data_IF_002782790859
#
_entry.id   IF_002782790859
#
_cell.length_a   1.000
_cell.length_b   1.000
_cell.length_c   1.000
_cell.angle_alpha   90.00
_cell.angle_beta   90.00
_cell.angle_gamma   90.00
#
_symmetry.space_group_name_H-M   'P 1'
#
loop_
_entity.id
_entity.type
_entity.pdbx_description
1 polymer ?
#
# COMPACT_ATOMS: atom_id res chain seq x y z
N UNK A 1 8.20 19.07 -48.48
CA UNK A 1 7.09 18.08 -47.13
C UNK A 1 7.48 19.09 -46.22
N UNK A 2 6.56 18.99 -45.17
CA UNK A 2 6.75 19.94 -44.34
C UNK A 2 7.81 19.05 -43.52
N UNK A 3 8.65 20.15 -42.00
CA UNK A 3 9.31 19.52 -41.15
C UNK A 3 8.42 19.58 -40.28
N UNK A 4 8.65 18.04 -39.41
CA UNK A 4 8.09 17.40 -38.29
C UNK A 4 8.40 18.32 -37.18
N UNK A 5 7.73 18.15 -36.32
CA UNK A 5 7.36 19.07 -35.34
C UNK A 5 8.06 18.36 -34.15
N UNK A 6 9.16 19.37 -33.61
CA UNK A 6 10.03 19.00 -32.54
C UNK A 6 9.77 18.07 -31.73
N UNK A 7 8.40 18.39 -31.39
CA UNK A 7 8.14 16.68 -30.41
C UNK A 7 7.92 15.64 -31.13
N UNK A 8 7.57 15.31 -32.24
CA UNK A 8 7.63 14.08 -32.68
C UNK A 8 8.60 13.40 -33.70
N UNK A 9 9.75 14.55 -33.68
CA UNK A 9 11.22 14.36 -33.73
C UNK A 9 12.13 13.63 -33.07
N UNK A 10 11.11 14.41 -31.61
CA UNK A 10 11.88 13.72 -30.10
C UNK A 10 11.20 12.33 -30.09
N UNK A 11 10.41 12.04 -30.41
CA UNK A 11 9.54 11.09 -30.28
C UNK A 11 10.14 9.43 -31.19
N UNK A 12 10.49 9.68 -32.04
CA UNK A 12 11.11 9.16 -33.40
C UNK A 12 12.24 9.22 -33.55
N UNK A 13 13.02 9.74 -32.56
CA UNK A 13 14.14 9.36 -32.34
C UNK A 13 14.59 8.47 -31.21
N UNK A 14 13.70 7.95 -30.77
CA UNK A 14 14.13 6.52 -30.10
C UNK A 14 14.11 5.75 -30.96
N UNK A 15 14.89 4.39 -30.16
CA UNK A 15 14.81 3.17 -30.74
C UNK A 15 13.71 2.94 -29.84
N UNK A 16 13.54 1.51 -30.69
CA UNK A 16 12.55 -0.03 -30.00
C UNK A 16 12.81 -0.17 -28.76
N UNK A 17 13.70 -0.39 -28.56
CA UNK A 17 14.32 -1.01 -27.10
C UNK A 17 14.73 0.04 -26.23
N UNK A 18 14.89 1.25 -26.55
CA UNK A 18 14.62 2.14 -25.64
C UNK A 18 13.39 2.79 -25.17
N UNK A 19 12.41 2.55 -25.95
CA UNK A 19 10.67 2.35 -25.84
C UNK A 19 10.25 1.00 -25.04
N UNK A 20 10.65 -0.01 -24.83
CA UNK A 20 10.59 -1.20 -24.62
C UNK A 20 11.12 -0.78 -23.08
N UNK A 21 12.10 -0.62 -22.70
CA UNK A 21 12.91 -0.22 -21.43
C UNK A 21 12.25 0.88 -20.51
N UNK A 22 11.69 2.07 -21.04
CA UNK A 22 11.49 2.68 -20.90
C UNK A 22 9.99 2.45 -20.14
N UNK A 23 9.02 1.39 -21.18
CA UNK A 23 7.98 1.09 -20.66
C UNK A 23 8.07 0.13 -19.63
N UNK A 24 9.06 -0.54 -19.40
CA UNK A 24 8.89 -1.65 -18.05
C UNK A 24 9.37 -1.00 -17.04
N UNK A 25 9.91 -0.44 -16.99
CA UNK A 25 10.63 0.92 -16.03
C UNK A 25 9.72 1.70 -15.63
N UNK A 26 8.68 2.09 -16.72
CA UNK A 26 7.78 2.72 -15.98
C UNK A 26 6.28 1.76 -15.20
N UNK A 27 6.19 0.69 -16.35
CA UNK A 27 5.30 -0.10 -15.91
C UNK A 27 5.89 -0.61 -14.36
N UNK A 28 7.17 -1.46 -14.07
CA UNK A 28 7.21 -1.77 -12.86
C UNK A 28 7.29 -0.47 -12.04
N UNK A 29 7.71 1.17 -11.67
CA UNK A 29 7.19 1.53 -10.97
C UNK A 29 5.88 2.03 -10.47
N UNK A 30 5.07 1.81 -11.31
CA UNK A 30 3.74 1.76 -11.24
C UNK A 30 3.22 0.45 -10.13
N UNK A 31 4.05 -0.98 -10.42
CA UNK A 31 3.25 -2.05 -9.88
C UNK A 31 3.62 -1.54 -8.52
N UNK A 32 5.27 -1.05 -8.35
CA UNK A 32 5.53 -0.81 -6.80
C UNK A 32 5.41 0.56 -6.30
N UNK A 33 4.75 1.37 -7.21
CA UNK A 33 3.88 2.44 -6.36
C UNK A 33 2.16 2.05 -5.85
N UNK A 34 1.70 0.88 -6.26
CA UNK A 34 0.85 0.12 -5.95
C UNK A 34 0.79 -0.78 -4.45
N UNK A 35 2.00 -1.33 -4.46
CA UNK A 35 2.21 -2.00 -3.05
C UNK A 35 2.20 -1.07 -2.22
N UNK A 36 2.98 0.40 -2.30
CA UNK A 36 3.33 1.05 -1.30
C UNK A 36 2.08 2.11 -0.90
N UNK A 37 1.29 2.17 -1.32
CA UNK A 37 0.48 2.82 -1.32
C UNK A 37 -0.89 2.01 -0.93
N UNK A 38 -0.91 0.73 -1.10
CA UNK A 38 -1.77 -0.50 -0.11
C UNK A 38 -1.18 -0.69 1.52
N UNK A 39 -0.24 -0.27 1.92
CA UNK A 39 0.27 -0.15 3.02
C UNK A 39 0.09 0.47 3.96
N UNK A 40 -0.07 2.07 3.08
CA UNK A 40 0.05 2.78 4.00
C UNK A 40 -1.04 3.05 5.05
N UNK A 41 -2.76 2.88 4.29
CA UNK A 41 -3.77 3.12 5.07
C UNK A 41 -3.83 3.38 6.99
N UNK A 42 -3.22 1.88 7.17
CA UNK A 42 -2.97 1.62 8.67
C UNK A 42 -3.00 2.75 9.64
N UNK A 43 -1.76 3.72 8.73
CA UNK A 43 -0.70 4.75 9.47
C UNK A 43 -1.88 5.91 9.78
N UNK A 44 -2.70 5.93 9.01
CA UNK A 44 -3.97 7.07 8.60
C UNK A 44 -5.35 7.08 9.72
N UNK A 45 -5.59 5.52 9.06
CA UNK A 45 -6.55 5.16 10.23
C UNK A 45 -6.47 4.58 11.57
N UNK A 46 -5.39 5.00 11.76
CA UNK A 46 -5.28 4.72 13.55
C UNK A 46 -5.62 5.75 14.44
N UNK A 47 -6.04 6.97 13.72
CA UNK A 47 -6.85 8.40 14.62
C UNK A 47 -8.46 7.58 14.64
N UNK A 48 -8.61 7.25 14.07
CA UNK A 48 -10.35 6.93 13.67
C UNK A 48 -10.94 5.25 14.79
N UNK A 49 -9.41 4.39 14.72
CA UNK A 49 -9.82 3.77 15.49
C UNK A 49 -10.05 3.86 17.02
N UNK A 50 -9.21 4.95 17.27
CA UNK A 50 -9.18 5.26 18.79
C UNK A 50 -9.46 7.21 19.09
N UNK A 51 -10.77 7.28 18.82
CA UNK A 51 -10.90 8.49 19.26
C UNK A 51 -11.04 9.02 20.64
N UNK A 52 -10.28 10.61 21.05
CA UNK A 52 -10.04 10.98 22.22
C UNK A 52 -11.73 12.06 22.60
N UNK A 53 -12.42 11.02 23.25
CA UNK A 53 -13.46 11.36 23.37
C UNK A 53 -13.06 12.41 24.29
N UNK A 54 -13.78 13.70 23.91
CA UNK A 54 -13.79 14.83 25.30
C UNK A 54 -15.46 14.39 25.83
N UNK A 55 -15.11 14.59 27.37
CA UNK A 55 -16.03 14.16 27.90
C UNK A 55 -17.21 15.33 28.31
N UNK A 56 -18.13 15.44 27.38
CA UNK A 56 -19.15 16.09 27.44
C UNK A 56 -19.82 16.58 28.88
N UNK A 57 -19.69 17.70 29.63
CA UNK A 57 -20.02 17.93 31.46
C UNK A 57 -21.01 18.74 31.19
N UNK A 58 -22.26 18.00 31.08
CA UNK A 58 -23.63 18.73 31.22
C UNK A 58 -24.05 19.06 32.74
N UNK A 59 -23.84 20.60 33.04
CA UNK A 59 -24.46 21.17 34.07
C UNK A 59 -26.00 21.05 34.09
N UNK A 60 -27.02 20.19 34.38
CA UNK A 60 -28.35 20.08 34.50
C UNK A 60 -28.57 21.24 36.08
N UNK A 61 -29.19 22.37 35.79
CA UNK A 61 -29.40 22.95 36.94
C UNK A 61 -31.03 22.37 37.14
N UNK A 62 -31.30 21.65 37.96
CA UNK A 62 -32.48 21.30 38.67
C UNK A 62 -33.18 22.80 39.66
N UNK A 63 -34.26 23.35 38.96
CA UNK A 63 -34.98 24.62 39.24
C UNK A 63 -36.21 23.90 40.16
N UNK A 64 -36.17 23.65 41.57
CA UNK A 64 -37.18 23.54 42.49
C UNK A 64 -36.84 24.19 43.79
N UNK A 65 -37.92 25.11 44.18
CA UNK A 65 -37.16 26.24 45.33
C UNK A 65 -37.42 24.99 46.63
N UNK A 66 -36.96 25.23 47.64
CA UNK A 66 -36.81 26.01 48.90
C UNK A 66 -35.41 25.04 49.46
N UNK A 67 -34.83 26.15 50.19
CA UNK A 67 -33.90 26.15 51.64
C UNK A 67 -33.04 24.46 51.86
N UNK A 68 -31.92 24.57 50.77
CA UNK A 68 -30.74 23.99 51.58
C UNK A 68 -29.65 24.17 50.85
N UNK A 69 -28.32 24.33 51.39
CA UNK A 69 -27.31 24.58 50.33
C UNK A 69 -26.80 23.29 49.83
N UNK A 70 -27.28 23.29 48.57
CA UNK A 70 -26.88 21.89 47.69
C UNK A 70 -25.19 22.65 46.55
N UNK A 71 -24.44 21.64 46.88
CA UNK A 71 -23.42 21.78 45.89
C UNK A 71 -23.93 21.39 44.84
N UNK A 72 -24.46 21.53 43.09
CA UNK A 72 -24.97 20.92 42.22
C UNK A 72 -23.93 19.75 42.00
N UNK A 73 -24.78 18.65 41.85
CA UNK A 73 -24.78 17.50 41.45
C UNK A 73 -24.01 17.46 40.34
N UNK A 74 -22.40 17.60 40.18
CA UNK A 74 -22.49 17.34 38.72
C UNK A 74 -22.19 15.60 38.25
N UNK A 75 -24.00 15.45 37.86
CA UNK A 75 -23.81 14.09 36.85
C UNK A 75 -22.90 13.98 35.63
N UNK A 76 -21.50 13.21 35.76
CA UNK A 76 -20.93 12.93 34.75
C UNK A 76 -21.66 11.97 33.88
N UNK A 77 -22.47 12.29 33.18
CA UNK A 77 -23.24 11.74 32.70
C UNK A 77 -21.73 10.94 31.25
N UNK A 78 -21.56 9.74 31.92
CA UNK A 78 -20.46 8.73 31.18
C UNK A 78 -21.35 7.77 29.63
N UNK A 79 -21.63 8.75 29.42
CA UNK A 79 -22.48 8.57 27.92
C UNK A 79 -21.51 8.00 27.52
N UNK A 80 -21.59 6.27 27.39
CA UNK A 80 -20.22 4.88 26.84
C UNK A 80 -20.84 5.14 25.59
N UNK A 81 -20.58 5.92 24.42
CA UNK A 81 -21.30 6.83 22.91
C UNK A 81 -19.73 5.71 22.61
N UNK A 82 -19.31 4.76 22.25
CA UNK A 82 -18.71 4.14 21.44
C UNK A 82 -17.78 4.90 20.34
N UNK A 83 -16.76 5.75 21.16
CA UNK A 83 -15.86 6.61 20.40
C UNK A 83 -14.82 6.17 19.46
N UNK A 84 -14.62 4.62 19.26
CA UNK A 84 -13.58 4.04 18.97
C UNK A 84 -14.15 2.61 18.75
N UNK A 85 -13.27 1.94 17.69
CA UNK A 85 -13.84 0.67 17.01
C UNK A 85 -13.20 -0.44 17.37
N UNK A 86 -14.21 -0.84 18.29
CA UNK A 86 -13.51 -2.70 19.01
C UNK A 86 -12.64 -3.54 18.36
N UNK A 87 -11.67 -3.96 18.29
CA UNK A 87 -10.85 -3.74 19.71
C UNK A 87 -10.10 -2.74 19.94
N UNK A 88 -9.97 -1.76 19.33
CA UNK A 88 -8.82 -0.79 19.45
C UNK A 88 -9.06 0.29 20.18
N UNK A 89 -10.47 0.73 20.37
CA UNK A 89 -10.99 1.13 21.89
C UNK A 89 -10.68 1.08 23.01
N UNK A 90 -9.85 0.17 23.61
CA UNK A 90 -9.43 0.33 24.81
C UNK A 90 -7.66 1.28 25.51
N UNK A 91 -7.66 1.22 26.49
CA UNK A 91 -6.10 1.92 26.80
C UNK A 91 -5.31 1.27 26.03
N UNK A 92 -5.18 0.34 25.77
CA UNK A 92 -4.32 -0.94 25.31
C UNK A 92 -4.15 -1.22 23.71
N UNK A 93 -4.79 0.03 23.09
CA UNK A 93 -4.96 0.50 21.53
C UNK A 93 -3.38 0.52 20.85
N UNK A 94 -2.33 0.97 21.74
CA UNK A 94 -0.81 1.46 20.75
C UNK A 94 -0.54 0.25 20.53
N UNK A 95 -0.41 -1.00 21.79
CA UNK A 95 -0.38 -2.41 21.91
C UNK A 95 -0.79 -3.11 20.77
N UNK A 96 -2.55 -3.00 20.55
CA UNK A 96 -2.72 -3.83 19.81
C UNK A 96 -2.20 -3.51 18.58
N UNK A 97 -2.45 -2.20 17.82
CA UNK A 97 -2.07 -1.64 16.46
C UNK A 97 -0.35 -1.74 16.37
N UNK A 98 0.38 -1.82 17.50
CA UNK A 98 2.04 -2.38 17.14
C UNK A 98 1.73 -3.61 16.96
N UNK A 99 1.05 -4.38 17.46
CA UNK A 99 0.77 -6.23 16.97
C UNK A 99 0.43 -6.67 16.30
N UNK A 100 -0.38 -5.62 15.39
CA UNK A 100 -0.64 -5.43 13.87
C UNK A 100 0.17 -5.00 13.03
N UNK A 101 1.25 -3.97 12.81
CA UNK A 101 1.99 -3.67 12.18
C UNK A 101 3.43 -4.62 12.62
N UNK A 102 3.94 -5.04 13.88
CA UNK A 102 4.99 -6.17 13.84
C UNK A 102 4.38 -7.33 13.28
N UNK A 103 3.01 -7.92 13.28
CA UNK A 103 2.88 -8.78 12.58
C UNK A 103 2.72 -9.09 11.35
N UNK A 104 2.84 -7.72 10.84
CA UNK A 104 2.97 -8.00 8.90
C UNK A 104 4.56 -7.72 8.70
N UNK A 105 5.25 -7.17 9.40
CA UNK A 105 6.55 -7.18 9.81
C UNK A 105 7.49 -7.93 9.18
N UNK A 106 7.28 -9.07 10.64
CA UNK A 106 7.45 -10.26 10.73
C UNK A 106 7.08 -11.32 9.90
N UNK A 107 5.89 -11.25 9.51
CA UNK A 107 5.64 -12.69 8.58
C UNK A 107 6.35 -11.95 6.99
N UNK A 108 6.42 -10.51 6.56
CA UNK A 108 7.07 -10.08 5.40
C UNK A 108 8.55 -10.36 5.51
N UNK A 109 9.38 -10.24 6.64
CA UNK A 109 10.40 -10.72 6.54
C UNK A 109 10.79 -12.30 6.28
N UNK A 110 10.08 -13.03 6.88
CA UNK A 110 10.10 -14.24 6.68
C UNK A 110 9.67 -14.77 5.55
N UNK A 111 8.49 -14.13 4.44
CA UNK A 111 8.10 -14.45 3.20
C UNK A 111 9.33 -13.69 2.36
N UNK A 112 10.11 -12.53 2.75
CA UNK A 112 10.82 -12.34 1.71
C UNK A 112 12.52 -13.65 1.81
N UNK A 113 12.17 -13.95 2.79
CA UNK A 113 13.06 -15.36 2.52
C UNK A 113 13.09 -16.18 1.43
N UNK A 114 11.93 -16.43 1.93
CA UNK A 114 11.22 -17.54 1.02
C UNK A 114 10.81 -17.34 -0.09
N UNK A 115 10.54 -16.13 -0.67
CA UNK A 115 10.00 -15.45 -1.65
C UNK A 115 11.50 -15.34 -3.00
N UNK A 116 12.83 -15.23 -2.33
CA UNK A 116 13.59 -15.42 -3.10
C UNK A 116 14.03 -16.63 -3.46
N UNK A 117 13.43 -17.63 -2.95
CA UNK A 117 13.88 -19.19 -3.49
C UNK A 117 12.53 -19.58 -4.64
N UNK A 118 11.72 -18.79 -3.87
CA UNK A 118 10.71 -19.58 -5.27
C UNK A 118 10.14 -18.92 -5.90
N UNK A 119 10.87 -17.15 -6.18
CA UNK A 119 10.92 -16.67 -7.48
C UNK A 119 11.56 -16.76 -8.37
N UNK A 120 12.69 -17.30 -8.16
CA UNK A 120 13.62 -18.20 -9.38
C UNK A 120 13.39 -19.17 -10.15
N UNK A 121 12.15 -20.29 -9.32
CA UNK A 121 11.66 -21.31 -9.94
C UNK A 121 10.48 -21.21 -10.66
N UNK A 122 9.81 -19.91 -9.91
CA UNK A 122 8.74 -19.28 -11.30
C UNK A 122 8.90 -17.80 -12.07
N UNK A 123 8.19 -18.40 -13.33
CA UNK A 123 8.16 -16.80 -14.36
C UNK A 123 7.69 -16.25 -13.63
N UNK A 124 8.39 -14.57 -13.58
CA UNK A 124 7.96 -13.38 -12.97
C UNK A 124 6.60 -13.21 -12.88
N UNK A 125 6.07 -12.93 -13.98
CA UNK A 125 5.40 -13.38 -14.93
C UNK A 125 3.53 -13.14 -13.90
N UNK A 126 3.92 -14.56 -13.75
CA UNK A 126 3.04 -15.39 -12.87
C UNK A 126 2.95 -15.01 -11.49
N UNK A 127 3.90 -15.35 -11.02
CA UNK A 127 4.35 -14.88 -9.26
C UNK A 127 4.39 -13.64 -9.04
N UNK A 128 4.86 -12.37 -9.50
CA UNK A 128 4.52 -10.76 -9.20
C UNK A 128 2.71 -10.85 -9.02
N UNK A 129 1.95 -11.18 -10.38
CA UNK A 129 1.06 -10.85 -10.65
C UNK A 129 0.37 -11.61 -9.50
N UNK A 130 0.19 -13.14 -9.39
CA UNK A 130 -0.29 -14.02 -7.97
C UNK A 130 -0.15 -12.60 -6.95
N UNK A 131 0.87 -12.73 -6.91
CA UNK A 131 0.99 -11.73 -5.40
C UNK A 131 0.26 -10.62 -5.09
N UNK A 132 0.13 -9.64 -6.35
CA UNK A 132 -0.22 -8.38 -6.25
C UNK A 132 -1.82 -8.65 -6.39
N UNK A 133 -2.65 -9.76 -6.88
CA UNK A 133 -4.06 -10.09 -6.82
C UNK A 133 -3.95 -10.66 -5.07
N UNK A 134 -3.11 -11.35 -4.66
CA UNK A 134 -3.34 -12.07 -3.09
C UNK A 134 -3.52 -10.72 -2.76
N UNK A 135 -2.04 -10.14 -2.59
CA UNK A 135 -2.17 -8.72 -1.87
C UNK A 135 -3.49 -7.83 -1.63
N UNK A 136 -3.72 -7.33 -2.79
CA UNK A 136 -5.41 -6.69 -2.65
C UNK A 136 -6.40 -6.86 -2.16
N UNK A 137 -6.69 -8.17 -2.33
CA UNK A 137 -7.14 -9.05 -1.80
C UNK A 137 -7.23 -9.17 -0.14
N UNK A 138 -6.26 -9.56 0.46
CA UNK A 138 -5.91 -9.71 1.96
C UNK A 138 -6.18 -8.26 2.57
N UNK A 139 -5.65 -7.16 1.21
CA UNK A 139 -5.84 -5.21 2.01
C UNK A 139 -6.81 -5.59 1.91
N UNK A 140 -7.98 -5.78 1.25
CA UNK A 140 -9.33 -5.51 1.09
C UNK A 140 -9.92 -6.19 2.22
N UNK A 141 -9.74 -7.43 2.41
CA UNK A 141 -10.08 -8.22 3.45
C UNK A 141 -9.90 -7.11 4.58
N UNK A 142 -8.86 -6.81 5.19
CA UNK A 142 -8.53 -6.13 5.97
C UNK A 142 -10.08 -4.81 6.27
N UNK A 143 -10.14 -4.30 5.23
CA UNK A 143 -11.24 -2.78 5.22
C UNK A 143 -12.86 -3.90 5.21
N UNK A 144 -12.70 -4.74 4.78
CA UNK A 144 -14.11 -5.41 4.87
C UNK A 144 -15.07 -5.86 6.47
N UNK A 145 -13.54 -5.76 7.26
CA UNK A 145 -14.11 -5.78 8.51
C UNK A 145 -14.67 -4.79 9.40
N UNK A 146 -14.62 -3.64 8.33
CA UNK A 146 -15.49 -2.30 8.68
C UNK A 146 -16.80 -2.99 8.32
N UNK A 147 -17.65 -3.36 7.11
CA UNK A 147 -18.52 -3.30 6.67
C UNK A 147 -19.49 -4.91 7.44
N UNK A 148 -18.48 -5.37 7.74
CA UNK A 148 -19.17 -6.67 8.50
C UNK A 148 -19.20 -6.73 10.54
N UNK A 149 -18.59 -5.68 10.56
CA UNK A 149 -18.42 -4.88 11.93
C UNK A 149 -18.15 -6.34 12.65
N UNK A 150 -16.64 -6.48 12.25
CA UNK A 150 -15.86 -7.35 12.92
C UNK A 150 -14.98 -6.83 14.08
N UNK A 151 -14.88 -7.13 14.88
CA UNK A 151 -14.85 -6.70 16.20
C UNK A 151 -13.39 -7.42 17.24
N UNK A 152 -13.35 -8.41 16.27
CA UNK A 152 -12.08 -9.39 16.23
C UNK A 152 -10.91 -9.39 15.87
N UNK A 153 -9.70 -9.05 17.65
CA UNK A 153 -8.36 -8.69 16.87
C UNK A 153 -7.57 -9.80 15.79
N UNK A 154 -7.80 -11.04 15.92
CA UNK A 154 -7.15 -12.27 15.07
C UNK A 154 -7.65 -12.11 13.69
N UNK A 155 -8.78 -11.43 13.33
CA UNK A 155 -9.20 -11.44 11.82
C UNK A 155 -8.19 -10.00 11.45
N UNK A 156 -7.97 -9.32 12.16
CA UNK A 156 -7.19 -8.02 11.24
C UNK A 156 -5.27 -8.42 10.91
N UNK A 157 -5.03 -9.46 12.64
CA UNK A 157 -3.93 -10.00 12.60
C UNK A 157 -3.35 -11.22 11.60
N UNK A 158 -4.83 -12.05 11.01
CA UNK A 158 -4.48 -13.27 10.49
C UNK A 158 -4.51 -12.34 8.85
N UNK A 159 -5.57 -11.28 8.47
CA UNK A 159 -5.23 -10.66 7.40
C UNK A 159 -3.80 -10.24 6.59
N UNK A 160 -2.99 -9.29 8.45
CA UNK A 160 -2.02 -8.90 8.13
C UNK A 160 -1.17 -9.85 7.85
N UNK A 161 -0.98 -11.12 8.39
CA UNK A 161 0.27 -11.90 8.09
C UNK A 161 0.21 -12.16 7.03
N UNK A 162 -1.07 -12.71 6.08
CA UNK A 162 -1.77 -13.10 5.05
C UNK A 162 -1.16 -11.91 3.73
N UNK A 163 -1.47 -10.88 3.89
CA UNK A 163 -0.52 -10.09 3.46
C UNK A 163 0.83 -9.73 2.98
N UNK A 164 1.43 -9.55 4.40
CA UNK A 164 2.94 -9.96 4.41
C UNK A 164 3.54 -10.18 3.71
N UNK A 165 2.74 -11.98 3.69
CA UNK A 165 3.55 -12.77 3.20
C UNK A 165 4.02 -12.81 1.63
N UNK A 166 2.31 -12.72 0.93
CA UNK A 166 1.75 -12.42 -0.22
C UNK A 166 2.95 -11.32 -0.98
N UNK A 167 3.03 -10.00 -0.07
CA UNK A 167 2.95 -8.90 -0.78
C UNK A 167 4.76 -9.12 -1.11
N UNK A 168 5.72 -10.19 -0.37
CA UNK A 168 6.84 -10.55 -0.54
C UNK A 168 7.45 -11.01 -1.89
N UNK A 169 6.39 -11.26 -2.88
CA UNK A 169 6.42 -11.30 -4.05
C UNK A 169 7.16 -10.49 -5.13
N UNK A 170 7.14 -9.22 -4.97
CA UNK A 170 7.00 -7.84 -5.25
C UNK A 170 8.47 -7.75 -5.69
N UNK A 171 9.13 -7.40 -4.18
CA UNK A 171 10.22 -7.02 -4.67
C UNK A 171 11.67 -7.82 -5.50
N UNK A 172 11.46 -9.35 -4.90
CA UNK A 172 12.91 -10.21 -5.86
C UNK A 172 12.03 -10.35 -7.21
N UNK A 173 10.60 -10.06 -7.88
CA UNK A 173 10.39 -10.34 -8.86
C UNK A 173 10.98 -9.13 -10.01
N UNK A 174 10.48 -7.74 -9.21
CA UNK A 174 10.79 -6.40 -10.04
C UNK A 174 12.34 -6.12 -10.17
N UNK A 175 13.47 -6.14 -9.18
CA UNK A 175 14.69 -6.22 -9.11
C UNK A 175 14.94 -7.00 -9.91
N UNK A 176 14.59 -7.95 -10.32
CA UNK A 176 15.24 -9.19 -11.16
C UNK A 176 14.51 -8.82 -12.56
N UNK A 177 13.61 -8.36 -12.84
CA UNK A 177 13.23 -7.45 -14.07
C UNK A 177 13.78 -6.44 -14.81
N UNK A 178 13.86 -5.59 -13.70
CA UNK A 178 14.71 -4.15 -14.30
C UNK A 178 16.00 -5.13 -14.37
N UNK A 179 16.68 -5.40 -13.35
CA UNK A 179 18.63 -6.52 -13.74
C UNK A 179 18.30 -7.06 -14.94
N UNK A 180 17.13 -7.18 -16.02
CA UNK A 180 17.14 -8.11 -16.73
C UNK A 180 17.68 -7.09 -17.67
N UNK A 181 16.71 -6.09 -17.55
CA UNK A 181 16.17 -4.99 -18.63
C UNK A 181 17.76 -3.90 -18.80
N UNK A 182 18.34 -3.91 -17.80
CA UNK A 182 18.66 -2.63 -17.80
C UNK A 182 20.49 -2.81 -17.60
N UNK A 183 20.57 -3.82 -17.29
CA UNK A 183 22.00 -4.76 -17.52
C UNK A 183 23.10 -3.85 -16.10
N UNK A 184 24.53 -3.66 -16.11
CA UNK A 184 25.49 -3.63 -14.80
C UNK A 184 25.61 -2.25 -14.86
N UNK A 185 25.55 -1.15 -15.98
CA UNK A 185 26.42 0.14 -16.45
C UNK A 185 26.05 1.23 -15.68
N UNK A 186 24.20 1.37 -15.37
CA UNK A 186 23.97 2.74 -14.62
C UNK A 186 22.90 2.20 -13.87
N UNK A 187 23.02 1.21 -12.89
CA UNK A 187 22.10 0.44 -11.89
C UNK A 187 21.98 1.41 -10.88
N UNK A 188 22.92 1.88 -10.39
CA UNK A 188 22.51 2.66 -9.13
C UNK A 188 21.69 3.97 -9.31
N UNK A 189 21.81 4.80 -10.43
CA UNK A 189 20.91 5.86 -11.17
C UNK A 189 19.64 4.95 -11.46
N UNK A 190 19.49 4.05 -12.09
CA UNK A 190 18.41 3.56 -12.25
C UNK A 190 17.89 2.74 -11.11
N UNK A 191 17.99 2.59 -10.27
CA UNK A 191 17.24 1.82 -9.14
C UNK A 191 17.20 2.86 -7.78
N UNK A 192 18.06 4.22 -8.14
CA UNK A 192 17.35 5.27 -7.12
C UNK A 192 16.44 5.94 -7.38
N UNK A 193 16.14 6.08 -8.94
CA UNK A 193 14.77 6.90 -9.83
C UNK A 193 13.69 5.52 -9.38
N UNK A 194 13.99 4.37 -9.73
CA UNK A 194 13.13 3.56 -9.66
C UNK A 194 12.40 3.73 -7.98
N UNK A 195 13.29 3.58 -7.05
CA UNK A 195 12.88 3.79 -5.64
C UNK A 195 12.00 4.67 -4.96
N UNK A 196 11.97 5.81 -6.13
CA UNK A 196 10.93 7.02 -5.57
C UNK A 196 9.69 6.32 -5.72
N UNK A 197 9.04 5.39 -6.04
CA UNK A 197 7.95 4.37 -6.75
C UNK A 197 7.32 4.87 -4.67
N UNK A 198 8.42 4.87 -4.04
CA UNK A 198 8.16 4.32 -2.40
C UNK A 198 7.33 5.69 -2.08
N UNK A 199 7.88 7.01 -2.24
CA UNK A 199 7.57 8.03 -2.13
C UNK A 199 6.13 8.70 -2.19
N UNK A 200 5.94 8.21 -3.85
CA UNK A 200 4.96 8.51 -4.82
C UNK A 200 3.53 7.27 -4.21
N UNK A 201 3.85 6.09 -4.05
CA UNK A 201 2.85 5.00 -3.64
C UNK A 201 2.37 5.92 -1.92
N UNK A 202 3.45 6.49 -1.35
CA UNK A 202 3.03 6.85 0.26
C UNK A 202 2.37 8.26 0.54
N UNK A 203 2.82 8.76 -0.49
CA UNK A 203 1.67 9.83 -0.90
C UNK A 203 0.49 9.91 -1.54
N UNK A 204 0.23 8.56 -2.42
CA UNK A 204 -1.32 8.65 -2.76
C UNK A 204 -2.06 7.65 -2.20
N UNK A 205 -1.54 6.94 -1.07
CA UNK A 205 -2.06 5.84 -0.07
C UNK A 205 -2.57 7.06 1.37
N UNK A 206 -1.78 7.75 1.42
CA UNK A 206 -2.29 8.83 2.63
C UNK A 206 -3.32 9.25 2.04
N UNK A 207 -3.51 10.11 0.35
CA UNK A 207 -4.52 10.84 0.01
C UNK A 207 -5.93 10.08 0.28
N UNK A 208 -5.59 9.19 -0.70
CA UNK A 208 -6.65 8.11 -0.59
C UNK A 208 -7.51 7.98 0.67
N UNK A 209 -6.97 7.24 1.46
CA UNK A 209 -7.23 6.64 2.93
C UNK A 209 -7.62 7.94 3.73
N UNK A 210 -7.02 9.00 3.42
CA UNK A 210 -7.20 10.46 4.27
C UNK A 210 -8.59 10.88 3.74
N UNK A 211 -8.91 10.80 2.50
CA UNK A 211 -10.27 10.89 1.87
C UNK A 211 -11.77 10.04 2.46
N UNK A 212 -11.40 8.64 3.25
CA UNK A 212 -12.55 8.06 3.45
C UNK A 212 -12.28 7.73 4.94
N UNK A 213 -11.44 8.22 5.83
CA UNK A 213 -11.05 7.68 7.32
C UNK A 213 -12.36 8.21 7.97
N UNK A 214 -12.54 9.63 7.83
CA UNK A 214 -13.79 9.88 8.37
C UNK A 214 -15.06 9.93 8.53
N UNK A 215 -14.95 8.87 7.22
CA UNK A 215 -16.52 8.88 6.27
C UNK A 215 -16.84 7.08 6.72
N UNK A 216 -16.08 5.95 6.01
CA UNK A 216 -15.62 5.27 5.89
C UNK A 216 -14.72 4.51 6.03
N UNK A 217 -13.93 4.34 7.22
CA UNK A 217 -12.55 4.14 7.29
C UNK A 217 -12.27 2.15 6.16
N UNK A 218 -13.25 1.38 6.05
CA UNK A 218 -13.11 0.50 5.47
C UNK A 218 -12.61 0.42 4.00
N UNK A 219 -13.15 1.74 3.38
CA UNK A 219 -13.05 1.93 2.40
C UNK A 219 -11.32 2.28 2.01
N UNK A 220 -10.75 2.64 3.30
CA UNK A 220 -9.19 3.69 3.36
C UNK A 220 -8.51 2.41 2.64
N UNK A 221 -8.80 1.03 3.21
CA UNK A 221 -8.19 0.16 2.59
C UNK A 221 -8.64 -0.52 1.12
N UNK A 222 -10.19 -1.10 1.33
CA UNK A 222 -10.92 -1.70 -0.12
C UNK A 222 -10.45 -0.99 -1.77
N UNK A 223 -10.44 0.49 -1.27
CA UNK A 223 -9.63 1.12 -2.31
C UNK A 223 -8.24 0.86 -3.10
N UNK A 224 -7.38 1.12 -2.28
CA UNK A 224 -5.73 0.52 -2.40
C UNK A 224 -5.95 -1.26 -2.82
N UNK A 225 -6.68 -1.48 -2.14
CA UNK A 225 -6.49 -3.10 -2.56
C UNK A 225 -7.15 -3.55 -3.87
N UNK A 226 -8.37 -2.82 -4.46
CA UNK A 226 -8.59 -2.61 -5.73
C UNK A 226 -7.80 -2.47 -7.13
N UNK A 227 -6.50 -1.14 -6.27
CA UNK A 227 -6.01 -0.69 -7.05
C UNK A 227 -4.76 -1.65 -7.06
N UNK A 228 -4.01 -2.30 -6.61
CA UNK A 228 -3.05 -2.87 -6.51
C UNK A 228 -3.58 -4.37 -7.29
N UNK A 229 -4.60 -4.87 -7.00
CA UNK A 229 -5.45 -6.21 -7.77
C UNK A 229 -5.53 -6.07 -9.27
N UNK A 230 -5.94 -4.61 -9.40
CA UNK A 230 -5.99 -4.20 -11.34
C UNK A 230 -4.51 -3.81 -11.83
N UNK A 231 -3.51 -3.37 -10.61
CA UNK A 231 -1.76 -3.37 -11.21
C UNK A 231 -1.58 -4.82 -11.71
N UNK A 232 -1.96 -5.77 -10.49
CA UNK A 232 -1.82 -7.28 -11.29
C UNK A 232 -2.53 -7.78 -12.35
N UNK A 233 -3.41 -7.67 -12.65
CA UNK A 233 -4.05 -7.85 -14.06
C UNK A 233 -3.10 -7.51 -15.04
N UNK A 234 -3.15 -5.72 -14.83
CA UNK A 234 -1.59 -4.90 -15.70
C UNK A 234 -0.60 -5.55 -15.84
N UNK A 235 0.01 -5.91 -14.71
CA UNK A 235 1.05 -6.65 -14.82
C UNK A 235 0.94 -8.50 -15.69
N UNK A 236 0.03 -8.79 -15.26
CA UNK A 236 -0.44 -10.13 -16.34
C UNK A 236 0.03 -10.35 -17.98
N UNK A 237 -1.13 -9.22 -18.49
CA UNK A 237 -1.03 -8.97 -19.45
C UNK A 237 -0.12 -8.21 -20.34
N UNK A 238 0.77 -7.41 -19.65
CA UNK A 238 2.01 -6.55 -19.87
C UNK A 238 3.15 -6.99 -19.71
N UNK A 239 3.69 -7.40 -18.38
CA UNK A 239 4.92 -7.52 -18.34
C UNK A 239 5.75 -8.38 -19.36
N UNK A 240 6.64 -7.86 -19.81
CA UNK A 240 7.90 -8.46 -20.80
C UNK A 240 9.10 -9.16 -19.63
N UNK A 241 9.58 -10.02 -18.99
CA UNK A 241 10.27 -10.62 -18.15
C UNK A 241 11.68 -10.22 -18.85
N UNK A 242 11.87 -10.77 -20.52
CA UNK A 242 13.30 -11.03 -21.00
C UNK A 242 13.17 -9.89 -21.95
N UNK A 243 14.08 -9.18 -22.71
CA UNK A 243 14.32 -7.96 -23.90
C UNK A 243 14.73 -9.13 -25.09
N UNK A 244 14.81 -10.29 -24.81
CA UNK A 244 14.67 -11.38 -25.88
C UNK A 244 13.35 -11.65 -26.14
N UNK A 245 12.40 -11.26 -25.60
CA UNK A 245 11.06 -12.45 -25.61
C UNK A 245 10.57 -11.22 -26.62
N UNK A 246 10.92 -10.02 -26.77
CA UNK A 246 10.52 -8.96 -27.82
C UNK A 246 11.54 -8.30 -29.03
N UNK A 247 12.75 -9.18 -29.26
CA UNK A 247 13.66 -9.47 -30.29
C UNK A 247 14.80 -8.11 -29.90
N UNK A 248 14.40 -7.83 -28.71
CA UNK A 248 15.47 -6.82 -28.15
C UNK A 248 16.65 -7.15 -27.34
N UNK A 249 18.54 -6.71 -27.99
CA UNK A 249 19.01 -7.41 -27.44
C UNK A 249 19.57 -5.88 -25.86
N UNK A 250 20.18 -7.25 -25.06
CA UNK A 250 20.90 -6.12 -24.20
C UNK A 250 21.92 -6.07 -24.54
N UNK A 251 22.60 -4.58 -24.90
CA UNK A 251 23.56 -4.19 -25.46
C UNK A 251 24.37 -3.96 -24.40
N UNK A 252 25.09 -5.07 -23.99
CA UNK A 252 26.59 -4.97 -23.18
C UNK A 252 27.36 -3.86 -23.02
N UNK A 253 27.05 -3.06 -22.67
CA UNK A 253 27.79 -1.64 -22.76
C UNK A 253 29.85 -2.03 -22.61
N UNK A 254 29.86 -2.13 -23.90
CA UNK A 254 31.36 -2.14 -24.67
C UNK A 254 30.58 -0.92 -25.92
N UNK A 255 31.52 -0.37 -25.16
CA UNK A 255 32.61 1.11 -25.95
C UNK A 255 31.17 1.74 -26.95
N UNK A 256 31.03 3.27 -26.66
CA UNK A 256 30.80 4.31 -27.18
C UNK A 256 31.17 5.25 -25.71
N UNK A 257 32.00 5.70 -26.29
CA UNK A 257 32.92 7.33 -25.69
C UNK A 257 34.45 7.30 -26.34
N UNK A 258 34.33 7.43 -27.51
CA UNK A 258 35.72 7.94 -28.15
C UNK A 258 34.90 9.39 -28.90
#
# INVERSE_FOLDING_TARGET
MAELPPGIRLITSFTKDQWYRAFIFVLTFMLYVSFHLSRKPISIVKGELHKHCTTLQIIEWDTYEENDIHIPSVKTLYNNSRCGWEPFDKSNYKQLLGALDYSFLCAYAVGMYLSGIIGERLPIRYYLSGGMLASGFFTALFGIGYFYNIHSLWYYIIAQVANGLVQTTGWPSVVTCIGNWFGKGRRGLIMGLWNSHTSVGNILGSLIAGYWVSTCWGLSFVVPGIIISLMGIICYLFLIEHPKDVNCTVKSSTIFFK
#
